data_IF_633642513235
#
_entry.id   IF_633642513235
#
_cell.length_a   1.000
_cell.length_b   1.000
_cell.length_c   1.000
_cell.angle_alpha   90.00
_cell.angle_beta   90.00
_cell.angle_gamma   90.00
#
_symmetry.space_group_name_H-M   'P 1'
#
loop_
_entity.id
_entity.type
_entity.pdbx_description
1 polymer ?
#
# COMPACT_ATOMS: atom_id res chain seq x y z
N UNK A 1 -43.64 49.52 -64.36
CA UNK A 1 -42.41 48.65 -63.74
C UNK A 1 -43.02 48.94 -62.22
N UNK A 2 -43.47 47.91 -61.49
CA UNK A 2 -43.16 47.26 -59.85
C UNK A 2 -42.59 47.42 -59.58
N UNK A 3 -41.46 47.51 -57.79
CA UNK A 3 -43.26 47.32 -56.35
C UNK A 3 -41.82 47.97 -55.97
N UNK A 4 -42.26 48.96 -54.67
CA UNK A 4 -43.03 48.51 -53.28
C UNK A 4 -42.90 48.28 -52.51
N UNK A 5 -42.11 48.28 -51.51
CA UNK A 5 -42.56 48.72 -50.32
C UNK A 5 -41.32 49.10 -49.05
N UNK A 6 -42.04 50.23 -47.81
CA UNK A 6 -41.55 49.94 -46.63
C UNK A 6 -42.57 49.16 -46.04
N UNK A 7 -42.71 49.45 -44.60
CA UNK A 7 -41.63 49.72 -43.56
C UNK A 7 -41.59 48.94 -41.97
N UNK A 8 -40.92 49.10 -41.06
CA UNK A 8 -40.95 49.05 -39.72
C UNK A 8 -41.09 48.03 -39.16
N UNK A 9 -40.36 47.37 -38.28
CA UNK A 9 -40.86 46.56 -37.06
C UNK A 9 -39.29 46.08 -36.15
N UNK A 10 -38.76 46.67 -35.25
CA UNK A 10 -38.69 46.67 -33.93
C UNK A 10 -38.25 45.51 -33.50
N UNK A 11 -37.05 45.50 -32.88
CA UNK A 11 -36.27 44.15 -31.52
C UNK A 11 -35.68 43.31 -31.80
N UNK A 12 -34.09 43.40 -31.11
CA UNK A 12 -33.92 42.04 -31.38
C UNK A 12 -32.20 42.36 -31.18
N UNK A 13 -31.61 42.23 -29.55
CA UNK A 13 -30.91 42.07 -28.71
C UNK A 13 -30.04 41.56 -29.16
N UNK A 14 -29.23 40.48 -29.86
CA UNK A 14 -28.21 39.87 -30.43
C UNK A 14 -27.35 39.37 -29.63
N UNK A 15 -27.47 39.16 -27.76
CA UNK A 15 -25.82 38.96 -26.82
C UNK A 15 -25.49 37.62 -28.21
N UNK A 16 -24.91 37.82 -28.58
CA UNK A 16 -23.77 36.42 -28.55
C UNK A 16 -23.07 35.92 -27.33
N UNK A 17 -24.09 35.18 -26.69
CA UNK A 17 -24.33 33.75 -26.06
C UNK A 17 -23.69 32.93 -26.54
N UNK A 18 -21.84 33.25 -26.96
CA UNK A 18 -21.51 31.50 -26.98
C UNK A 18 -21.48 31.43 -25.65
N UNK A 19 -22.43 29.43 -25.87
CA UNK A 19 -22.59 28.57 -24.97
C UNK A 19 -20.79 28.70 -24.92
N UNK A 20 -19.77 28.50 -23.58
CA UNK A 20 -18.62 28.31 -23.00
C UNK A 20 -19.86 27.18 -22.52
N UNK A 21 -19.65 25.82 -23.00
CA UNK A 21 -20.00 24.68 -22.67
C UNK A 21 -19.00 24.55 -21.79
N UNK A 22 -19.87 24.90 -20.09
CA UNK A 22 -18.90 24.63 -18.53
C UNK A 22 -17.98 23.23 -18.89
N UNK A 23 -16.67 23.94 -19.12
CA UNK A 23 -16.41 22.06 -18.57
C UNK A 23 -16.87 22.29 -16.75
N UNK A 24 -17.78 22.09 -16.87
CA UNK A 24 -17.86 20.65 -15.15
C UNK A 24 -17.68 19.74 -15.91
N UNK A 25 -16.38 19.99 -16.04
CA UNK A 25 -15.96 18.70 -15.37
C UNK A 25 -16.04 18.41 -13.69
N UNK A 26 -16.88 17.81 -13.45
CA UNK A 26 -17.20 17.20 -12.34
C UNK A 26 -15.59 16.99 -11.82
N UNK A 27 -15.72 17.56 -10.72
CA UNK A 27 -14.55 17.36 -9.96
C UNK A 27 -14.63 16.25 -8.97
N UNK A 28 -14.53 15.20 -9.76
CA UNK A 28 -15.29 13.83 -8.94
C UNK A 28 -13.80 13.67 -8.73
N UNK A 29 -13.75 13.81 -7.95
CA UNK A 29 -12.52 13.67 -6.36
C UNK A 29 -12.33 12.23 -7.26
N UNK A 30 -11.43 11.83 -7.87
CA UNK A 30 -10.73 10.33 -8.04
C UNK A 30 -10.12 9.74 -7.38
N UNK A 31 -11.01 9.16 -6.52
CA UNK A 31 -10.59 8.21 -5.48
C UNK A 31 -10.35 6.72 -5.83
N UNK A 32 -9.72 6.05 -4.42
CA UNK A 32 -8.65 4.96 -4.96
C UNK A 32 -9.91 3.82 -5.62
N UNK A 33 -9.34 3.16 -7.31
CA UNK A 33 -10.18 2.31 -7.83
C UNK A 33 -10.81 1.18 -7.46
N UNK A 34 -10.00 0.81 -6.06
CA UNK A 34 -10.28 0.00 -5.47
C UNK A 34 -9.97 -0.34 -4.29
N UNK A 35 -11.68 -0.39 -2.93
CA UNK A 35 -11.41 -0.07 -1.63
C UNK A 35 -10.85 -1.52 -0.97
N UNK A 36 -9.36 -1.43 -0.47
CA UNK A 36 -8.33 -2.94 0.01
C UNK A 36 -8.72 -2.21 1.38
N UNK A 37 -9.10 -1.37 1.97
CA UNK A 37 -9.62 -0.67 3.45
C UNK A 37 -10.26 0.36 3.58
N UNK A 38 -10.61 0.83 4.41
CA UNK A 38 -11.86 2.00 4.08
C UNK A 38 -10.78 3.53 3.81
N UNK A 39 -9.42 3.76 3.63
CA UNK A 39 -9.05 4.75 2.76
C UNK A 39 -9.36 4.50 1.54
N UNK A 40 -9.65 3.21 0.84
CA UNK A 40 -9.74 3.40 -0.35
C UNK A 40 -11.01 4.71 -0.86
N UNK A 41 -12.43 4.84 0.12
CA UNK A 41 -13.29 6.05 -0.02
C UNK A 41 -12.78 7.18 0.49
N UNK A 42 -11.80 7.34 0.91
CA UNK A 42 -11.20 8.49 1.67
C UNK A 42 -9.85 9.78 0.74
N UNK A 43 -8.95 8.54 -0.18
CA UNK A 43 -8.15 8.44 -0.57
C UNK A 43 -7.96 8.91 -2.15
N UNK A 44 -7.11 9.64 -2.51
CA UNK A 44 -7.25 9.78 -4.38
C UNK A 44 -5.29 9.34 -4.41
N UNK A 45 -5.34 8.78 -5.76
CA UNK A 45 -4.18 8.20 -6.06
C UNK A 45 -3.36 9.40 -6.56
N UNK A 46 -3.96 10.46 -7.40
CA UNK A 46 -2.96 11.46 -8.18
C UNK A 46 -2.07 11.06 -9.39
N UNK A 47 -2.46 10.34 -9.67
CA UNK A 47 -1.51 9.43 -10.92
C UNK A 47 -0.28 8.88 -10.29
N UNK A 48 0.74 9.34 -10.66
CA UNK A 48 1.90 8.81 -10.22
C UNK A 48 2.65 10.24 -9.58
N UNK A 49 2.41 10.27 -8.95
CA UNK A 49 3.15 12.10 -8.07
C UNK A 49 4.26 12.09 -7.20
N UNK A 50 4.84 12.63 -7.70
CA UNK A 50 6.45 12.28 -7.03
C UNK A 50 6.04 12.97 -5.13
N UNK A 51 6.97 12.42 -4.21
CA UNK A 51 6.89 12.91 -2.91
C UNK A 51 8.17 13.40 -2.86
N UNK A 52 8.60 14.01 -1.59
CA UNK A 52 9.90 14.21 -0.56
C UNK A 52 10.64 13.28 -0.31
N UNK A 53 11.64 13.14 -0.69
CA UNK A 53 13.00 11.99 -0.38
C UNK A 53 12.35 11.76 0.98
N UNK A 54 12.42 10.24 1.12
CA UNK A 54 11.50 8.88 2.09
C UNK A 54 10.43 9.49 2.62
N UNK A 55 9.77 10.51 2.45
CA UNK A 55 8.44 10.75 2.90
C UNK A 55 7.11 10.35 2.01
N UNK A 56 6.97 9.01 1.89
CA UNK A 56 5.67 8.44 1.69
C UNK A 56 4.46 8.35 2.67
N UNK A 57 2.79 8.98 2.34
CA UNK A 57 2.34 8.87 3.11
C UNK A 57 2.17 7.66 3.80
N UNK A 58 1.91 6.29 3.29
CA UNK A 58 2.15 5.24 3.27
C UNK A 58 3.58 4.39 3.30
N UNK A 59 4.14 4.27 4.61
CA UNK A 59 5.22 3.47 4.79
C UNK A 59 4.73 1.84 4.58
N UNK A 60 5.21 1.64 3.27
CA UNK A 60 4.85 0.09 2.85
C UNK A 60 6.77 -0.06 2.29
N UNK A 61 7.07 -1.15 3.07
CA UNK A 61 8.89 -1.54 3.26
C UNK A 61 8.56 -2.91 2.33
N UNK A 62 8.22 -3.08 1.23
CA UNK A 62 8.41 -4.19 0.25
C UNK A 62 9.65 -5.11 -0.04
N UNK A 63 10.81 -3.72 0.03
CA UNK A 63 12.37 -4.32 0.27
C UNK A 63 12.46 -4.99 1.81
N UNK A 64 12.10 -5.01 2.97
CA UNK A 64 12.12 -5.59 4.24
C UNK A 64 12.79 -6.64 4.28
N UNK A 65 12.64 -7.63 3.55
CA UNK A 65 12.99 -9.08 2.97
C UNK A 65 13.60 -8.94 2.00
N UNK A 66 15.04 -8.22 1.93
CA UNK A 66 15.92 -8.01 0.98
C UNK A 66 17.42 -7.91 1.52
N UNK A 67 17.86 -9.71 1.92
CA UNK A 67 18.62 -10.41 2.79
C UNK A 67 19.94 -10.04 1.88
N UNK A 68 21.13 -9.32 1.78
CA UNK A 68 22.10 -9.74 1.55
C UNK A 68 23.15 -10.04 2.18
N UNK A 69 23.83 -11.43 2.02
CA UNK A 69 25.28 -11.60 2.84
C UNK A 69 26.28 -10.86 3.46
N UNK A 70 26.73 -9.95 2.43
CA UNK A 70 27.65 -8.96 3.13
C UNK A 70 27.30 -7.82 3.89
N UNK A 71 26.03 -7.50 4.09
CA UNK A 71 25.09 -6.69 4.95
C UNK A 71 24.31 -7.10 5.56
N UNK A 72 24.51 -8.57 6.22
CA UNK A 72 22.99 -9.10 7.01
C UNK A 72 22.98 -8.65 8.05
N UNK A 73 23.90 -7.61 8.84
CA UNK A 73 23.73 -7.31 10.08
C UNK A 73 23.66 -5.83 10.14
N UNK A 74 23.49 -5.22 8.89
CA UNK A 74 23.12 -3.38 8.48
C UNK A 74 22.25 -3.38 7.95
N UNK A 75 21.74 -3.96 6.94
CA UNK A 75 20.82 -3.64 6.51
C UNK A 75 19.55 -3.81 6.97
N UNK A 76 18.53 -3.19 7.28
CA UNK A 76 17.03 -3.19 8.26
C UNK A 76 17.32 -3.37 9.05
N UNK A 77 18.14 -2.97 9.57
CA UNK A 77 18.45 -3.31 11.65
C UNK A 77 18.73 -2.36 11.95
N UNK A 78 19.09 -2.71 13.66
CA UNK A 78 19.72 -1.23 14.25
C UNK A 78 20.95 -1.01 14.04
N UNK A 79 21.49 0.46 13.70
CA UNK A 79 22.19 1.02 13.46
C UNK A 79 23.64 0.55 14.05
N UNK A 80 23.63 0.69 15.59
CA UNK A 80 24.44 0.20 15.88
C UNK A 80 24.39 -1.61 17.20
N UNK A 81 25.14 -1.91 17.20
CA UNK A 81 25.17 -3.75 17.77
C UNK A 81 25.20 -3.35 19.17
N UNK A 82 25.50 -2.25 19.86
CA UNK A 82 25.21 -1.79 21.26
C UNK A 82 23.95 -1.51 21.74
N UNK A 83 23.03 -1.01 20.68
CA UNK A 83 21.93 -0.82 20.76
C UNK A 83 21.13 -1.90 21.46
N UNK A 84 19.72 -1.59 22.75
CA UNK A 84 18.94 -2.70 23.31
C UNK A 84 17.95 -2.87 22.38
N UNK A 85 17.47 -4.32 22.57
CA UNK A 85 16.26 -4.33 21.48
C UNK A 85 15.35 -3.44 21.96
N UNK A 86 14.58 -3.46 21.15
CA UNK A 86 12.91 -2.47 21.20
C UNK A 86 12.42 -2.98 21.65
N UNK A 87 11.26 -1.93 22.17
CA UNK A 87 10.36 -2.15 23.34
C UNK A 87 9.34 -2.97 22.80
N UNK A 88 9.14 -3.35 22.02
CA UNK A 88 8.45 -4.83 21.36
C UNK A 88 8.87 -6.13 21.57
N UNK A 89 10.25 -6.38 21.95
CA UNK A 89 10.70 -7.31 22.54
C UNK A 89 10.32 -7.66 24.16
N UNK A 90 9.82 -6.26 24.94
CA UNK A 90 9.33 -6.84 26.39
C UNK A 90 8.42 -6.83 26.35
N UNK A 91 7.72 -7.63 27.42
CA UNK A 91 6.47 -6.99 28.16
C UNK A 91 6.61 -5.85 28.89
N UNK A 92 5.54 -4.94 28.51
CA UNK A 92 5.76 -3.80 29.78
C UNK A 92 4.77 -2.98 30.49
N UNK A 93 3.96 -4.22 30.87
CA UNK A 93 3.08 -4.44 32.05
C UNK A 93 1.97 -5.56 32.05
N UNK A 94 0.73 -5.22 32.75
CA UNK A 94 0.15 -6.73 32.99
C UNK A 94 -0.79 -6.56 31.80
N UNK A 95 0.05 -7.93 30.58
CA UNK A 95 -1.35 -8.12 29.56
C UNK A 95 -2.29 -9.21 29.50
N UNK A 96 -2.84 -9.44 29.65
CA UNK A 96 -3.99 -11.08 29.00
C UNK A 96 -3.29 -11.88 28.41
N UNK A 97 -2.83 -11.34 26.99
CA UNK A 97 -2.37 -11.68 26.08
C UNK A 97 -2.16 -10.74 24.78
N UNK A 98 -1.18 -10.97 23.90
CA UNK A 98 -1.23 -10.98 22.04
C UNK A 98 -1.33 -11.81 21.28
N UNK A 99 -2.68 -11.38 20.34
CA UNK A 99 -2.69 -12.70 19.22
C UNK A 99 -1.43 -12.51 18.51
N UNK A 100 -0.35 -11.21 18.36
CA UNK A 100 0.29 -11.27 17.23
C UNK A 100 1.34 -10.17 18.28
N UNK A 101 2.39 -10.32 17.73
CA UNK A 101 3.93 -9.67 18.17
C UNK A 101 4.08 -8.51 16.93
N UNK A 102 5.15 -6.93 17.09
CA UNK A 102 5.23 -6.29 16.21
C UNK A 102 6.26 -6.94 15.28
N UNK A 103 6.27 -6.53 14.02
CA UNK A 103 6.83 -6.54 12.80
C UNK A 103 8.19 -6.35 13.29
N UNK A 104 8.71 -5.08 13.82
CA UNK A 104 9.95 -4.98 14.47
C UNK A 104 10.73 -5.54 15.74
N UNK A 105 9.65 -6.05 16.13
CA UNK A 105 10.38 -7.17 17.34
C UNK A 105 11.78 -7.95 16.67
N UNK A 106 12.57 -8.27 17.16
CA UNK A 106 13.96 -8.96 16.94
C UNK A 106 13.74 -10.63 17.39
N UNK A 107 14.05 -11.44 16.33
CA UNK A 107 13.69 -12.81 17.06
C UNK A 107 15.06 -12.94 17.79
N UNK A 108 15.02 -13.41 18.88
CA UNK A 108 15.85 -13.72 19.42
C UNK A 108 16.00 -15.64 19.85
N UNK A 109 16.94 -16.02 20.83
CA UNK A 109 16.95 -17.86 21.09
C UNK A 109 15.84 -17.86 21.63
N UNK A 110 15.41 -17.27 22.26
CA UNK A 110 13.90 -17.83 23.04
C UNK A 110 12.74 -18.03 22.51
N UNK A 111 12.57 -17.34 21.03
CA UNK A 111 11.64 -17.66 20.71
C UNK A 111 11.95 -18.53 19.31
N UNK A 112 13.12 -19.50 19.16
CA UNK A 112 13.18 -20.48 18.66
C UNK A 112 13.06 -21.90 19.71
N UNK A 113 13.56 -21.91 21.22
CA UNK A 113 13.95 -22.86 21.88
C UNK A 113 12.59 -22.63 23.07
N UNK A 114 11.74 -22.16 22.87
CA UNK A 114 10.75 -21.61 24.09
C UNK A 114 9.56 -22.72 23.40
N UNK A 115 9.40 -23.39 22.20
CA UNK A 115 8.11 -23.69 21.52
C UNK A 115 6.92 -22.84 21.90
N UNK A 116 7.01 -21.48 22.06
CA UNK A 116 5.96 -20.91 22.18
C UNK A 116 5.22 -20.21 20.90
N UNK A 117 4.33 -19.76 20.98
CA UNK A 117 3.42 -19.17 19.65
C UNK A 117 4.26 -17.91 18.98
N UNK A 118 4.88 -18.20 18.43
CA UNK A 118 5.25 -16.77 17.49
C UNK A 118 4.95 -16.11 16.45
N UNK A 119 3.92 -15.22 16.24
CA UNK A 119 2.72 -14.80 15.10
C UNK A 119 2.83 -13.40 14.97
N UNK A 120 3.10 -13.18 13.71
CA UNK A 120 3.33 -11.67 13.31
C UNK A 120 2.22 -11.56 12.23
N UNK A 121 1.10 -10.31 12.42
CA UNK A 121 -0.08 -9.51 11.08
C UNK A 121 0.95 -9.67 10.08
N UNK A 122 0.40 -10.54 8.80
CA UNK A 122 0.78 -10.32 7.64
C UNK A 122 -0.28 -10.95 6.88
N UNK A 123 -0.60 -9.59 5.93
CA UNK A 123 -1.66 -10.01 4.69
C UNK A 123 -1.76 -11.70 4.34
N UNK A 124 -2.41 -12.50 3.51
CA UNK A 124 -3.95 -12.37 4.20
C UNK A 124 -4.01 -12.06 5.85
N UNK A 125 -4.06 -12.75 7.04
CA UNK A 125 -3.70 -12.63 8.31
C UNK A 125 -2.41 -12.60 9.03
N UNK A 126 -2.19 -13.82 9.24
CA UNK A 126 -1.11 -14.02 10.28
C UNK A 126 0.16 -14.54 9.39
N UNK A 127 1.69 -14.51 9.66
CA UNK A 127 2.42 -15.51 9.46
C UNK A 127 2.97 -15.72 10.54
N UNK A 128 3.45 -17.67 11.03
CA UNK A 128 3.66 -17.74 11.96
C UNK A 128 5.27 -18.19 12.17
N UNK A 129 6.18 -18.71 13.08
CA UNK A 129 7.10 -18.57 13.12
C UNK A 129 7.29 -20.47 13.59
N UNK A 130 6.48 -21.24 12.61
CA UNK A 130 6.69 -22.65 13.21
C UNK A 130 7.72 -24.11 12.99
N UNK A 131 8.72 -23.35 11.95
CA UNK A 131 9.75 -23.80 12.01
C UNK A 131 11.17 -22.76 12.73
N UNK A 132 11.60 -23.32 13.80
CA UNK A 132 12.54 -22.16 14.47
C UNK A 132 13.33 -22.78 14.32
N UNK A 133 14.52 -21.65 13.73
CA UNK A 133 15.67 -21.63 13.41
C UNK A 133 16.62 -20.77 14.02
N UNK A 134 17.81 -20.87 14.64
CA UNK A 134 18.99 -19.82 15.10
C UNK A 134 19.33 -18.63 13.69
N UNK A 135 19.07 -19.13 12.75
CA UNK A 135 19.58 -18.40 11.66
C UNK A 135 18.56 -16.91 11.26
N UNK A 136 17.61 -17.06 12.16
CA UNK A 136 16.58 -16.06 12.20
C UNK A 136 17.03 -14.94 13.43
N UNK A 137 18.36 -15.45 14.21
CA UNK A 137 18.52 -14.83 15.48
C UNK A 137 19.16 -13.26 15.52
N UNK A 138 18.83 -12.14 16.39
CA UNK A 138 19.29 -10.89 15.89
C UNK A 138 18.42 -10.28 15.13
N UNK A 139 17.52 -10.79 14.28
CA UNK A 139 17.08 -10.23 13.40
C UNK A 139 15.28 -9.58 13.21
N UNK A 140 15.28 -8.30 13.09
CA UNK A 140 13.44 -8.10 12.78
C UNK A 140 13.05 -9.17 12.69
N UNK A 141 11.52 -9.18 12.58
CA UNK A 141 10.43 -9.93 11.82
C UNK A 141 10.28 -10.02 10.64
N UNK A 142 10.42 -8.25 10.39
CA UNK A 142 10.24 -7.94 9.01
C UNK A 142 11.04 -7.78 8.25
N UNK A 143 12.22 -8.58 8.25
CA UNK A 143 13.16 -8.87 7.37
C UNK A 143 13.02 -10.41 7.37
N UNK A 144 12.85 -11.27 7.97
CA UNK A 144 11.87 -12.43 8.05
C UNK A 144 10.55 -12.88 7.38
N UNK A 145 10.01 -11.97 7.40
CA UNK A 145 8.16 -12.33 6.65
C UNK A 145 8.52 -10.99 5.14
N UNK A 146 8.35 -12.52 4.41
CA UNK A 146 8.39 -11.66 2.82
C UNK A 146 6.68 -10.89 2.95
N UNK A 147 7.27 -8.96 2.41
CA UNK A 147 6.13 -8.47 2.70
C UNK A 147 5.28 -8.56 1.06
N UNK A 148 5.47 -9.21 -0.13
CA UNK A 148 4.95 -9.08 -0.95
C UNK A 148 5.75 -10.60 -1.72
N UNK A 149 4.81 -12.00 -1.62
CA UNK A 149 5.04 -12.70 -1.90
C UNK A 149 4.50 -13.05 -3.33
N UNK A 150 5.19 -14.25 -3.88
CA UNK A 150 5.26 -14.37 -5.26
C UNK A 150 3.78 -15.19 -5.77
N UNK A 151 3.33 -16.22 -4.50
CA UNK A 151 2.17 -16.85 -4.86
C UNK A 151 0.96 -15.52 -5.19
N UNK A 152 0.04 -15.56 -5.86
CA UNK A 152 -0.96 -14.48 -6.04
C UNK A 152 -2.33 -15.81 -5.77
N UNK A 153 -3.23 -14.84 -5.02
CA UNK A 153 -4.73 -15.94 -5.11
C UNK A 153 -5.40 -15.01 -6.60
N UNK A 154 -5.70 -16.00 -7.10
CA UNK A 154 -6.10 -15.43 -8.50
C UNK A 154 -7.86 -15.32 -8.35
N UNK A 155 -8.22 -16.15 -7.17
CA UNK A 155 -9.79 -15.72 -6.65
C UNK A 155 -9.71 -14.10 -6.17
N UNK A 156 -8.98 -13.45 -5.66
CA UNK A 156 -8.69 -11.89 -5.19
C UNK A 156 -8.66 -11.16 -6.60
N UNK A 157 -8.38 -11.83 -7.40
CA UNK A 157 -8.26 -10.86 -8.82
C UNK A 157 -9.49 -11.16 -9.73
N UNK A 158 -9.83 -9.71 -10.27
CA UNK A 158 -11.32 -9.37 -10.97
C UNK A 158 -10.36 -10.43 -12.08
N UNK A 159 -11.68 -10.61 -13.09
CA UNK A 159 -10.88 -11.24 -14.72
C UNK A 159 -10.73 -10.47 -15.35
N UNK A 160 -10.71 -8.73 -15.31
CA UNK A 160 -9.66 -7.91 -16.03
C UNK A 160 -8.17 -7.57 -15.06
N UNK A 161 -8.25 -7.85 -13.60
CA UNK A 161 -6.78 -7.63 -13.35
C UNK A 161 -6.01 -9.47 -13.69
N UNK A 162 -6.33 -10.33 -13.43
CA UNK A 162 -6.12 -11.77 -13.95
C UNK A 162 -5.61 -11.58 -15.33
N UNK A 163 -5.88 -11.17 -16.39
CA UNK A 163 -5.53 -10.46 -18.14
C UNK A 163 -4.35 -9.73 -17.83
N UNK A 164 -4.31 -8.85 -17.09
CA UNK A 164 -3.24 -7.88 -16.54
C UNK A 164 -1.94 -8.30 -16.33
N UNK A 165 -1.88 -9.85 -15.19
CA UNK A 165 -0.82 -10.12 -14.38
C UNK A 165 -0.42 -11.47 -15.64
N UNK A 166 -1.18 -11.88 -16.48
CA UNK A 166 -1.10 -12.93 -17.39
C UNK A 166 0.04 -12.43 -18.45
N UNK A 167 -0.40 -10.94 -18.81
CA UNK A 167 0.06 -9.92 -19.79
C UNK A 167 1.42 -9.71 -19.45
N UNK A 168 1.73 -9.49 -17.64
CA UNK A 168 3.00 -9.03 -17.18
C UNK A 168 3.83 -10.30 -16.80
N UNK A 169 3.54 -11.62 -17.34
CA UNK A 169 4.24 -12.68 -17.19
C UNK A 169 3.85 -13.28 -15.94
N UNK A 170 3.20 -12.82 -14.90
CA UNK A 170 3.47 -13.42 -13.62
C UNK A 170 2.00 -14.58 -12.94
N UNK A 171 1.32 -14.85 -14.01
CA UNK A 171 0.24 -15.80 -13.81
C UNK A 171 0.31 -16.63 -15.16
N UNK A 172 0.09 -18.07 -14.74
CA UNK A 172 0.10 -18.52 -15.91
C UNK A 172 -1.47 -18.53 -16.97
N UNK A 173 -1.69 -18.99 -17.78
CA UNK A 173 -2.52 -18.92 -18.71
C UNK A 173 -3.40 -19.97 -18.74
#
# INVERSE_FOLDING_TARGET
MLRRCCPATTSGVGINAGMVAGAFASTQKRFLKIAKSPFGFYLARRGQRKYPFHRRPHIKNTHAMNLNAPYFWKFMTAKSPSFFLPEENYITGDWTGKFFVSKRQVYTLQHATSGAKVRVKSFPSVFEFNTPSRWNIGKEMNTLTKPRMDLIDEQMLTKKQRLDYVKAGLLPK
#
